data_IF_999846577336
#
_entry.id   IF_999846577336
#
_cell.length_a   1.000
_cell.length_b   1.000
_cell.length_c   1.000
_cell.angle_alpha   90.00
_cell.angle_beta   90.00
_cell.angle_gamma   90.00
#
_symmetry.space_group_name_H-M   'P 1'
#
loop_
_entity.id
_entity.type
_entity.pdbx_description
1 polymer ?
#
# COMPACT_ATOMS: atom_id res chain seq x y z
N UNK A 1 -49.22 59.63 -67.52
CA UNK A 1 -47.92 59.78 -67.05
C UNK A 1 -48.97 59.23 -65.35
N UNK A 2 -48.39 57.89 -64.97
CA UNK A 2 -48.58 57.55 -63.95
C UNK A 2 -48.27 57.83 -62.13
N UNK A 3 -49.02 58.05 -61.20
CA UNK A 3 -49.23 58.43 -60.17
C UNK A 3 -49.17 57.38 -59.78
N UNK A 4 -48.10 56.72 -58.43
CA UNK A 4 -48.65 55.51 -57.78
C UNK A 4 -47.89 56.03 -56.21
N UNK A 5 -48.84 56.33 -54.95
CA UNK A 5 -48.33 56.19 -53.88
C UNK A 5 -47.18 55.51 -52.96
N UNK A 6 -46.51 56.03 -51.92
CA UNK A 6 -46.25 55.31 -51.01
C UNK A 6 -46.63 54.62 -50.43
N UNK A 7 -45.98 53.23 -49.86
CA UNK A 7 -45.70 52.56 -48.79
C UNK A 7 -44.69 52.36 -47.71
N UNK A 8 -44.88 52.16 -46.30
CA UNK A 8 -44.04 52.10 -45.11
C UNK A 8 -43.77 50.66 -45.05
N UNK A 9 -43.13 50.49 -44.24
CA UNK A 9 -42.43 49.37 -42.83
C UNK A 9 -41.29 48.57 -43.63
N UNK A 10 -40.13 47.92 -43.06
CA UNK A 10 -39.97 47.91 -41.49
C UNK A 10 -38.93 47.07 -41.51
N UNK A 11 -38.22 47.21 -40.58
CA UNK A 11 -37.26 45.74 -39.93
C UNK A 11 -36.13 45.17 -40.21
N UNK A 12 -35.10 45.03 -38.82
CA UNK A 12 -33.91 44.22 -38.72
C UNK A 12 -32.36 44.89 -38.54
N UNK A 13 -32.00 45.60 -37.69
CA UNK A 13 -31.01 44.92 -37.48
C UNK A 13 -30.67 45.62 -35.83
N UNK A 14 -30.65 44.89 -34.86
CA UNK A 14 -30.75 45.56 -33.61
C UNK A 14 -28.92 44.79 -33.42
N UNK A 15 -28.01 45.49 -33.39
CA UNK A 15 -26.48 45.35 -32.48
C UNK A 15 -26.28 45.88 -31.50
N UNK A 16 -26.55 45.84 -30.72
CA UNK A 16 -26.10 45.97 -29.21
C UNK A 16 -25.03 45.74 -28.90
N UNK A 17 -24.14 46.18 -28.53
CA UNK A 17 -22.46 46.20 -28.44
C UNK A 17 -22.38 46.28 -26.92
N UNK A 18 -22.85 44.86 -25.98
CA UNK A 18 -22.44 44.82 -24.76
C UNK A 18 -21.23 44.66 -24.45
N UNK A 19 -20.88 46.18 -24.31
CA UNK A 19 -19.27 46.30 -23.43
C UNK A 19 -20.13 45.78 -22.28
N UNK A 20 -19.60 44.60 -21.75
CA UNK A 20 -18.92 44.39 -19.81
C UNK A 20 -17.95 45.58 -20.51
N UNK A 21 -17.80 46.02 -18.39
CA UNK A 21 -16.32 46.82 -17.91
C UNK A 21 -15.84 45.88 -17.72
N UNK A 22 -15.03 44.94 -18.59
CA UNK A 22 -13.72 44.39 -17.84
C UNK A 22 -13.27 45.41 -16.84
N UNK A 23 -13.51 45.61 -15.48
CA UNK A 23 -12.42 46.26 -14.91
C UNK A 23 -11.11 45.92 -14.38
N UNK A 24 -10.19 46.68 -15.58
CA UNK A 24 -9.10 46.02 -15.75
C UNK A 24 -8.73 46.87 -14.40
N UNK A 25 -8.58 46.11 -13.98
CA UNK A 25 -7.51 46.16 -12.49
C UNK A 25 -6.56 45.93 -13.31
N UNK A 26 -5.75 47.28 -13.03
CA UNK A 26 -4.27 47.30 -12.84
C UNK A 26 -3.69 47.38 -11.53
N UNK A 27 -2.72 46.59 -10.97
CA UNK A 27 -1.97 46.28 -9.95
C UNK A 27 -1.52 47.64 -8.89
N UNK A 28 -1.05 48.30 -10.45
CA UNK A 28 -1.05 49.71 -10.17
C UNK A 28 -2.07 50.76 -9.56
N UNK A 29 -2.25 51.25 -8.41
CA UNK A 29 -3.11 52.15 -8.20
C UNK A 29 -2.66 53.81 -8.58
N UNK A 30 -2.94 54.45 -9.41
CA UNK A 30 -2.60 55.50 -9.95
C UNK A 30 -3.13 56.82 -9.53
N UNK A 31 -2.84 57.31 -8.32
CA UNK A 31 -3.33 58.34 -7.33
C UNK A 31 -4.39 59.29 -7.61
N UNK A 32 -3.25 60.43 -9.17
CA UNK A 32 -3.81 61.49 -9.64
C UNK A 32 -4.53 61.42 -11.37
N UNK A 33 -5.69 61.89 -11.09
CA UNK A 33 -6.25 61.94 -12.34
C UNK A 33 -5.88 63.36 -13.27
N UNK A 34 -5.03 63.43 -14.62
CA UNK A 34 -4.68 64.07 -14.79
C UNK A 34 -5.85 64.73 -16.15
N UNK A 35 -6.91 66.01 -15.73
CA UNK A 35 -7.61 66.11 -16.93
C UNK A 35 -7.40 67.54 -17.75
N UNK A 36 -7.61 67.96 -18.81
CA UNK A 36 -7.43 68.83 -19.70
C UNK A 36 -8.11 70.50 -18.66
N UNK A 37 -7.16 71.22 -19.02
CA UNK A 37 -7.41 72.57 -18.70
C UNK A 37 -7.03 72.40 -17.01
N UNK A 38 -6.47 72.08 -16.10
CA UNK A 38 -5.66 72.31 -15.68
C UNK A 38 -4.92 73.32 -15.49
N UNK A 39 -4.57 73.66 -14.34
CA UNK A 39 -3.17 74.89 -14.31
C UNK A 39 -1.51 74.06 -14.53
N UNK A 40 -0.61 74.24 -15.08
CA UNK A 40 0.41 73.99 -15.31
C UNK A 40 0.88 73.35 -13.72
N UNK A 41 0.59 71.90 -13.43
CA UNK A 41 1.72 71.47 -12.08
C UNK A 41 1.97 70.13 -12.33
N UNK A 42 3.53 70.22 -11.91
CA UNK A 42 4.16 69.10 -12.15
C UNK A 42 3.73 67.75 -11.04
N UNK A 43 3.18 68.47 -9.92
CA UNK A 43 2.90 68.18 -8.62
C UNK A 43 2.25 66.57 -9.14
N UNK A 44 0.88 66.36 -9.83
CA UNK A 44 0.12 64.97 -10.09
C UNK A 44 1.00 64.06 -10.99
N UNK A 45 1.54 65.11 -11.92
CA UNK A 45 2.59 63.98 -12.86
C UNK A 45 3.75 62.95 -11.80
N UNK A 46 4.36 63.91 -11.04
CA UNK A 46 5.80 63.29 -10.55
C UNK A 46 5.01 62.35 -9.32
N UNK A 47 3.85 62.09 -8.58
CA UNK A 47 3.28 61.72 -7.63
C UNK A 47 2.47 60.19 -8.70
N UNK A 48 2.12 60.69 -9.96
CA UNK A 48 1.91 59.25 -10.53
C UNK A 48 2.83 58.36 -11.43
N UNK A 49 3.96 58.95 -11.76
CA UNK A 49 5.06 58.77 -11.69
C UNK A 49 6.36 57.69 -10.60
N UNK A 50 5.97 58.14 -9.40
CA UNK A 50 6.32 57.73 -8.36
C UNK A 50 5.82 56.45 -7.91
N UNK A 51 4.11 56.59 -8.07
CA UNK A 51 3.02 55.96 -7.77
C UNK A 51 3.46 54.04 -8.71
N UNK A 52 3.66 54.46 -10.10
CA UNK A 52 4.00 53.73 -11.02
C UNK A 52 5.41 52.92 -10.87
N UNK A 53 6.33 53.74 -10.48
CA UNK A 53 7.91 52.90 -9.85
C UNK A 53 7.94 52.12 -8.69
N UNK A 54 6.98 52.77 -7.79
CA UNK A 54 7.01 51.71 -6.87
C UNK A 54 6.44 50.20 -6.89
N UNK A 55 5.32 50.60 -7.95
CA UNK A 55 4.87 49.04 -8.23
C UNK A 55 5.18 48.16 -8.98
N UNK A 56 6.18 48.91 -10.17
CA UNK A 56 6.84 48.24 -10.79
C UNK A 56 8.10 47.51 -10.06
N UNK A 57 8.12 48.35 -9.18
CA UNK A 57 9.66 47.38 -8.44
C UNK A 57 8.73 46.38 -7.34
N UNK A 58 8.12 46.61 -6.43
CA UNK A 58 6.97 45.63 -6.16
C UNK A 58 6.41 44.13 -6.99
N UNK A 59 6.44 44.62 -8.37
CA UNK A 59 6.26 43.36 -9.52
C UNK A 59 7.70 42.98 -10.40
N UNK A 60 8.62 43.34 -9.49
CA UNK A 60 10.14 43.21 -10.38
C UNK A 60 10.55 41.90 -9.48
N UNK A 61 10.81 40.92 -10.41
CA UNK A 61 11.48 39.62 -9.79
C UNK A 61 12.92 39.48 -8.53
N UNK A 62 12.36 39.26 -7.56
CA UNK A 62 13.16 39.35 -6.20
C UNK A 62 14.59 38.38 -6.09
N UNK A 63 15.30 39.12 -5.69
CA UNK A 63 16.85 37.91 -5.03
C UNK A 63 17.54 38.00 -6.35
N UNK A 64 19.01 37.06 -5.79
CA UNK A 64 19.85 37.06 -6.99
C UNK A 64 19.71 36.45 -8.77
N UNK A 65 20.88 36.37 -9.39
CA UNK A 65 20.59 35.57 -10.58
C UNK A 65 20.66 33.92 -10.50
N UNK A 66 19.43 33.56 -11.11
CA UNK A 66 18.80 32.55 -11.28
C UNK A 66 18.37 31.81 -9.93
N UNK A 67 17.34 32.59 -8.80
CA UNK A 67 17.03 32.21 -7.92
C UNK A 67 15.40 32.18 -8.71
N UNK A 68 14.72 31.42 -7.36
CA UNK A 68 13.38 30.66 -7.52
C UNK A 68 12.39 32.06 -6.71
N UNK A 69 11.53 32.53 -8.00
CA UNK A 69 10.65 33.57 -7.33
C UNK A 69 9.57 32.83 -6.34
N UNK A 70 9.27 33.29 -5.40
CA UNK A 70 8.50 32.60 -4.31
C UNK A 70 7.65 34.00 -3.30
N UNK A 71 6.24 33.45 -3.31
CA UNK A 71 5.40 34.90 -2.52
C UNK A 71 5.79 34.60 -1.05
N UNK A 72 6.18 35.89 -0.51
CA UNK A 72 6.20 36.42 0.46
C UNK A 72 5.30 36.38 1.61
N UNK A 73 5.50 35.88 2.93
CA UNK A 73 4.64 36.38 3.64
C UNK A 73 3.28 37.38 3.47
N UNK A 74 4.04 38.83 3.42
CA UNK A 74 3.92 40.36 3.07
C UNK A 74 2.75 40.24 1.94
N UNK A 75 3.03 38.77 1.24
CA UNK A 75 2.26 38.78 -0.20
C UNK A 75 3.60 39.37 -1.75
N UNK A 76 4.35 39.46 -1.10
CA UNK A 76 5.55 40.49 -2.11
C UNK A 76 6.13 39.48 -2.61
N UNK A 77 6.81 39.27 -3.64
CA UNK A 77 7.72 38.62 -4.58
C UNK A 77 8.89 38.64 -3.58
N UNK A 78 9.83 37.03 -3.06
CA UNK A 78 11.09 37.32 -2.57
C UNK A 78 11.55 36.18 -3.35
N UNK A 79 12.68 36.65 -3.67
CA UNK A 79 13.42 35.48 -4.21
C UNK A 79 14.00 34.61 -2.99
N UNK A 80 13.83 33.12 -3.50
CA UNK A 80 14.78 31.75 -2.96
C UNK A 80 16.35 31.94 -3.31
N UNK A 81 17.53 32.23 -2.95
CA UNK A 81 18.81 31.95 -3.43
C UNK A 81 18.72 30.81 -4.46
N UNK A 82 19.42 30.82 -5.65
CA UNK A 82 19.78 29.34 -6.84
C UNK A 82 20.11 28.41 -5.53
N UNK A 83 19.27 26.93 -6.14
CA UNK A 83 19.20 26.00 -5.38
C UNK A 83 20.81 25.67 -5.60
N UNK A 84 21.57 24.72 -4.11
CA UNK A 84 22.70 23.87 -4.60
C UNK A 84 22.00 22.69 -4.67
N UNK A 85 23.87 21.96 -5.75
CA UNK A 85 23.67 20.67 -6.52
C UNK A 85 22.66 19.65 -5.19
N UNK A 86 21.54 18.82 -5.69
CA UNK A 86 20.66 17.97 -5.46
C UNK A 86 20.09 18.51 -4.09
N UNK A 87 19.63 19.84 -4.33
CA UNK A 87 18.61 20.49 -3.36
C UNK A 87 16.92 20.64 -3.85
N UNK A 88 16.03 20.68 -3.31
CA UNK A 88 14.48 20.78 -3.77
C UNK A 88 13.96 21.78 -2.58
N UNK A 89 12.89 22.71 -3.55
CA UNK A 89 12.46 23.76 -2.42
C UNK A 89 11.18 22.76 -1.64
N UNK A 90 11.59 23.09 -0.48
CA UNK A 90 10.67 22.24 0.93
C UNK A 90 9.63 23.42 1.32
N UNK A 91 8.48 22.90 1.74
CA UNK A 91 7.88 24.39 2.09
C UNK A 91 8.20 23.91 4.15
N UNK A 92 8.01 25.04 4.29
CA UNK A 92 8.44 25.48 5.28
C UNK A 92 6.93 26.01 6.30
N UNK A 93 6.82 25.89 7.13
CA UNK A 93 5.47 26.14 8.31
C UNK A 93 5.49 27.69 8.40
N UNK A 94 4.39 28.68 7.81
CA UNK A 94 4.61 30.07 8.10
C UNK A 94 5.60 30.43 7.59
N UNK A 95 6.09 30.19 6.99
CA UNK A 95 7.59 30.55 5.95
C UNK A 95 7.67 30.53 4.28
N UNK A 96 8.08 30.86 3.91
CA UNK A 96 8.41 31.14 1.97
C UNK A 96 8.86 29.46 2.05
N UNK A 97 8.38 28.77 1.39
CA UNK A 97 9.52 27.56 0.61
C UNK A 97 11.35 27.80 0.58
N UNK A 98 11.90 26.89 1.31
CA UNK A 98 13.51 26.92 1.20
C UNK A 98 14.15 26.02 0.72
N UNK A 99 15.33 26.20 -0.17
CA UNK A 99 15.80 24.66 -0.62
C UNK A 99 16.48 24.18 0.66
N UNK A 100 16.19 22.84 0.17
CA UNK A 100 16.33 21.90 1.38
C UNK A 100 17.26 20.29 0.29
N UNK A 101 17.52 19.92 0.74
CA UNK A 101 18.18 18.60 0.84
C UNK A 101 17.21 17.59 1.48
N UNK A 102 16.76 16.37 0.63
CA UNK A 102 16.18 15.15 1.46
C UNK A 102 16.84 14.61 1.75
N UNK A 103 16.30 13.96 3.53
CA UNK A 103 17.27 13.11 4.68
C UNK A 103 16.96 11.72 4.15
N UNK A 104 18.07 10.73 3.85
CA UNK A 104 17.49 8.86 3.81
C UNK A 104 17.20 8.62 5.04
N UNK A 105 16.08 7.84 5.48
CA UNK A 105 15.26 7.24 6.10
C UNK A 105 16.22 5.59 6.03
N UNK A 106 15.84 5.16 7.21
CA UNK A 106 16.21 3.51 7.48
C UNK A 106 15.79 2.68 5.96
N UNK A 107 16.37 1.99 4.90
CA UNK A 107 16.37 1.17 3.93
C UNK A 107 16.28 1.99 2.69
N UNK A 108 16.59 3.43 2.51
CA UNK A 108 16.64 4.34 1.65
C UNK A 108 17.54 4.84 1.40
N UNK A 109 18.58 5.34 0.42
CA UNK A 109 19.22 5.88 0.10
C UNK A 109 19.41 6.44 -0.98
N UNK A 110 19.55 8.34 -0.58
CA UNK A 110 19.32 9.56 -1.32
C UNK A 110 20.98 9.81 -1.68
N UNK A 111 20.90 10.08 -3.08
CA UNK A 111 22.51 10.64 -3.60
C UNK A 111 22.20 11.79 -4.11
N UNK A 112 22.46 12.58 -3.69
CA UNK A 112 22.47 13.94 -4.27
C UNK A 112 23.55 14.94 -5.36
N UNK A 113 23.77 15.23 -6.50
CA UNK A 113 23.83 15.43 -7.27
C UNK A 113 23.63 16.59 -8.25
N UNK A 114 24.58 17.54 -8.87
CA UNK A 114 24.23 18.55 -9.99
C UNK A 114 23.17 17.78 -10.70
N UNK A 115 22.07 18.37 -10.46
CA UNK A 115 21.03 18.49 -11.54
C UNK A 115 19.85 16.97 -11.19
N UNK A 116 20.22 16.22 -10.12
CA UNK A 116 19.63 15.45 -10.17
C UNK A 116 19.82 14.48 -8.56
N UNK A 117 18.63 14.13 -8.26
CA UNK A 117 18.78 13.39 -7.30
C UNK A 117 18.28 12.21 -7.28
N UNK A 118 19.36 10.84 -6.53
CA UNK A 118 19.15 9.61 -6.77
C UNK A 118 18.89 8.82 -5.87
N UNK A 119 17.50 8.24 -5.63
CA UNK A 119 17.19 7.77 -4.69
C UNK A 119 16.88 6.13 -4.85
N UNK A 120 17.90 5.36 -3.93
CA UNK A 120 17.42 4.48 -4.28
C UNK A 120 17.45 3.37 -2.99
N UNK A 121 17.52 1.64 -2.81
CA UNK A 121 18.12 1.37 -1.58
C UNK A 121 19.72 0.63 -1.44
N UNK A 122 19.98 1.13 -0.42
CA UNK A 122 21.69 0.47 -0.16
C UNK A 122 21.65 -0.68 -0.57
N UNK A 123 22.80 -1.41 -1.58
CA UNK A 123 22.31 -2.63 -2.37
C UNK A 123 22.05 -3.44 -1.88
N UNK A 124 21.38 -4.14 -2.01
CA UNK A 124 21.21 -5.43 -2.75
C UNK A 124 22.05 -5.68 -4.02
N UNK A 125 22.84 -6.33 -3.69
CA UNK A 125 23.90 -6.83 -4.93
C UNK A 125 23.09 -6.95 -6.31
N UNK A 126 23.53 -5.85 -7.51
CA UNK A 126 23.06 -5.54 -8.47
C UNK A 126 23.06 -7.32 -9.74
N UNK A 127 21.53 -8.01 -9.01
CA UNK A 127 21.90 -8.35 -11.14
C UNK A 127 19.86 -8.97 -10.68
N UNK A 128 19.45 -7.91 -11.48
CA UNK A 128 17.62 -8.10 -11.69
C UNK A 128 16.51 -8.89 -11.13
N UNK A 129 15.81 -7.50 -10.87
CA UNK A 129 14.50 -7.52 -9.88
C UNK A 129 14.83 -7.44 -8.48
N UNK A 130 14.09 -7.23 -7.84
CA UNK A 130 13.55 -7.76 -6.12
C UNK A 130 13.45 -9.50 -6.56
N UNK A 131 14.95 -10.29 -6.12
CA UNK A 131 14.52 -11.62 -6.44
C UNK A 131 13.60 -11.84 -4.69
N UNK A 132 12.41 -11.28 -4.42
CA UNK A 132 11.48 -12.06 -3.60
C UNK A 132 12.07 -13.09 -3.28
N UNK A 133 12.58 -13.96 -3.70
CA UNK A 133 12.90 -15.26 -3.36
C UNK A 133 13.78 -15.45 -2.67
N UNK A 134 14.80 -14.69 -2.72
CA UNK A 134 16.21 -14.52 -2.29
C UNK A 134 16.83 -13.64 -1.29
N UNK A 135 15.69 -12.42 -1.65
CA UNK A 135 15.98 -11.18 -0.76
C UNK A 135 15.06 -11.42 1.05
N UNK A 136 13.93 -12.11 1.22
CA UNK A 136 12.94 -11.97 2.03
C UNK A 136 12.75 -13.32 2.49
N UNK A 137 13.65 -14.88 2.77
CA UNK A 137 13.37 -16.14 2.96
C UNK A 137 14.09 -15.37 4.97
N UNK A 138 13.50 -15.35 5.45
CA UNK A 138 14.52 -14.73 7.04
C UNK A 138 15.15 -15.97 7.19
N UNK A 139 14.69 -17.04 7.07
CA UNK A 139 15.51 -18.23 7.07
C UNK A 139 14.97 -19.52 6.53
N UNK A 140 15.74 -19.99 5.88
CA UNK A 140 15.23 -21.66 4.42
C UNK A 140 14.75 -22.41 5.71
N UNK A 141 13.82 -22.98 5.62
CA UNK A 141 13.32 -24.19 6.32
C UNK A 141 14.02 -25.63 5.75
N UNK A 142 13.73 -26.27 6.45
CA UNK A 142 14.24 -27.82 6.50
C UNK A 142 12.79 -28.87 6.56
N UNK A 143 12.53 -29.35 5.91
CA UNK A 143 11.36 -30.59 6.33
C UNK A 143 11.80 -30.86 7.17
N UNK A 144 12.89 -31.60 7.81
CA UNK A 144 13.24 -32.71 8.85
C UNK A 144 12.66 -31.94 10.42
N UNK A 145 12.50 -30.55 9.84
CA UNK A 145 12.30 -29.31 11.31
C UNK A 145 10.61 -29.77 11.49
N UNK A 146 9.97 -30.15 10.84
CA UNK A 146 8.45 -30.52 10.77
C UNK A 146 8.45 -32.22 10.39
N UNK A 147 6.95 -32.54 11.34
CA UNK A 147 6.45 -33.71 11.80
C UNK A 147 5.06 -33.68 10.71
N UNK A 148 4.69 -34.27 9.64
CA UNK A 148 3.51 -34.27 8.73
C UNK A 148 2.44 -35.10 9.54
N UNK A 149 1.36 -34.25 9.99
CA UNK A 149 0.39 -34.52 10.24
C UNK A 149 -1.29 -34.78 9.39
N UNK A 150 -1.84 -35.39 9.63
CA UNK A 150 -3.31 -35.80 8.43
C UNK A 150 -4.36 -35.86 9.45
N UNK A 151 -5.57 -35.26 9.10
CA UNK A 151 -6.89 -35.96 9.57
C UNK A 151 -6.41 -37.24 9.39
N UNK A 152 -8.06 -38.04 10.16
CA UNK A 152 -7.91 -39.76 10.28
C UNK A 152 -7.66 -40.05 9.05
N UNK A 153 -8.68 -39.45 8.02
CA UNK A 153 -8.48 -40.06 6.58
C UNK A 153 -8.14 -38.92 5.93
N UNK A 154 -6.68 -38.88 5.46
CA UNK A 154 -5.38 -38.51 4.92
C UNK A 154 -5.86 -37.72 3.33
N UNK A 155 -5.64 -36.73 3.02
CA UNK A 155 -5.45 -36.00 1.85
C UNK A 155 -4.47 -37.42 0.51
N UNK A 156 -4.93 -37.90 -0.32
CA UNK A 156 -4.74 -38.56 -1.23
C UNK A 156 -2.89 -38.58 -1.51
N UNK A 157 -2.12 -39.08 -1.14
CA UNK A 157 -0.69 -38.48 -1.77
C UNK A 157 -0.60 -37.63 -0.66
N UNK A 158 -0.93 -37.70 0.45
CA UNK A 158 0.13 -36.69 1.44
C UNK A 158 1.56 -36.63 1.78
N UNK A 159 2.18 -35.95 1.95
CA UNK A 159 3.56 -35.77 1.87
C UNK A 159 4.22 -34.44 2.01
N UNK A 160 5.31 -34.66 2.91
CA UNK A 160 6.65 -33.63 2.97
C UNK A 160 7.82 -33.83 1.96
N UNK A 161 8.18 -32.75 1.20
CA UNK A 161 9.03 -32.79 0.31
C UNK A 161 10.01 -31.81 0.73
N UNK A 162 11.22 -32.24 0.49
CA UNK A 162 12.08 -30.87 0.47
C UNK A 162 12.24 -30.29 -0.98
N UNK A 163 12.63 -29.31 -1.17
CA UNK A 163 12.60 -28.18 -2.32
C UNK A 163 14.11 -27.26 -2.38
N UNK A 164 14.64 -26.90 -3.21
CA UNK A 164 15.99 -25.61 -3.24
C UNK A 164 15.56 -24.91 -2.43
N UNK A 165 14.64 -24.50 -2.29
CA UNK A 165 14.36 -23.16 -1.32
C UNK A 165 13.51 -23.51 -0.49
N UNK A 166 13.28 -24.35 0.11
CA UNK A 166 12.53 -24.67 1.40
C UNK A 166 12.09 -26.23 1.34
N UNK A 167 10.63 -26.21 1.62
CA UNK A 167 9.89 -27.84 1.50
C UNK A 167 8.44 -27.50 1.24
N UNK A 168 7.89 -28.32 0.45
CA UNK A 168 6.74 -28.36 0.09
C UNK A 168 5.74 -29.08 1.17
N UNK A 169 4.16 -28.89 1.60
CA UNK A 169 3.49 -29.76 1.45
C UNK A 169 2.75 -30.02 0.08
N UNK A 170 2.41 -31.83 -0.07
CA UNK A 170 2.22 -32.04 -1.37
C UNK A 170 0.74 -33.33 -1.19
N UNK A 171 0.03 -32.88 -2.13
CA UNK A 171 -1.26 -33.84 -2.39
C UNK A 171 -1.62 -34.28 -3.88
N UNK A 172 -1.88 -35.42 -4.25
CA UNK A 172 -2.30 -35.75 -5.44
C UNK A 172 -3.65 -35.81 -5.52
N UNK A 173 -4.44 -35.51 -4.49
CA UNK A 173 -5.78 -35.38 -4.31
C UNK A 173 -6.39 -34.78 -2.69
N UNK A 174 -7.02 -33.69 -3.21
CA UNK A 174 -7.81 -32.95 -1.47
C UNK A 174 -8.73 -33.62 -1.30
N UNK A 175 -9.34 -34.83 -0.68
CA UNK A 175 -10.77 -35.05 -0.49
C UNK A 175 -11.11 -34.03 0.48
N UNK A 176 -12.97 -34.08 0.46
CA UNK A 176 -13.57 -33.78 0.98
C UNK A 176 -13.05 -34.10 2.87
N UNK A 177 -13.98 -33.18 3.57
CA UNK A 177 -12.77 -33.18 4.82
C UNK A 177 -11.91 -33.71 5.44
N UNK A 178 -10.96 -33.69 4.85
CA UNK A 178 -9.17 -33.76 4.79
C UNK A 178 -8.72 -32.74 5.17
N UNK A 179 -7.21 -32.89 5.85
CA UNK A 179 -6.90 -32.02 6.00
C UNK A 179 -4.87 -32.41 6.33
N UNK A 180 -3.98 -32.10 6.26
CA UNK A 180 -2.80 -31.92 6.14
C UNK A 180 -1.84 -30.73 6.95
N UNK A 181 -0.78 -30.99 7.75
CA UNK A 181 -0.22 -29.90 8.49
C UNK A 181 0.94 -30.65 8.47
N UNK A 182 2.54 -29.56 7.96
CA UNK A 182 3.77 -29.65 8.39
C UNK A 182 3.94 -29.32 9.98
N UNK A 183 3.55 -29.84 11.23
CA UNK A 183 3.86 -29.22 12.06
C UNK A 183 5.46 -29.32 13.31
N UNK A 184 5.50 -27.84 14.10
CA UNK A 184 7.22 -28.34 14.44
C UNK A 184 6.31 -27.61 16.08
N UNK A 185 7.11 -27.85 16.72
CA UNK A 185 7.05 -27.26 18.36
C UNK A 185 6.54 -26.00 18.56
N UNK A 186 6.00 -25.03 19.30
CA UNK A 186 5.76 -23.74 19.67
C UNK A 186 6.75 -24.00 20.93
N UNK A 187 7.73 -22.96 21.18
CA UNK A 187 8.66 -22.37 22.08
C UNK A 187 8.37 -22.44 23.65
N UNK A 188 7.06 -22.18 23.91
CA UNK A 188 6.25 -22.49 25.29
C UNK A 188 4.85 -21.47 25.72
N UNK A 189 4.80 -21.72 25.91
CA UNK A 189 2.95 -21.16 26.41
C UNK A 189 3.12 -19.20 26.89
N UNK A 190 4.11 -18.93 26.76
CA UNK A 190 4.65 -17.25 27.79
C UNK A 190 4.76 -16.58 26.48
N UNK A 191 4.00 -16.67 25.01
CA UNK A 191 4.22 -16.04 24.06
C UNK A 191 5.15 -16.27 22.62
N UNK A 192 4.92 -16.14 21.69
CA UNK A 192 5.76 -16.55 20.28
C UNK A 192 4.89 -15.62 19.09
N UNK A 193 6.16 -16.16 18.55
CA UNK A 193 5.90 -15.03 17.02
C UNK A 193 6.03 -16.32 15.62
N UNK A 194 5.75 -16.91 15.24
CA UNK A 194 6.11 -17.82 13.75
C UNK A 194 5.30 -16.68 12.63
N UNK A 195 6.50 -16.66 11.88
CA UNK A 195 6.70 -16.06 10.21
C UNK A 195 7.00 -16.97 9.39
N UNK A 196 6.30 -16.75 8.03
CA UNK A 196 6.66 -17.61 7.08
C UNK A 196 6.53 -16.92 5.65
N UNK A 197 7.04 -17.53 4.20
CA UNK A 197 6.92 -17.32 3.29
C UNK A 197 6.43 -18.17 2.27
N UNK A 198 5.09 -18.16 2.03
CA UNK A 198 4.40 -19.50 0.78
C UNK A 198 4.08 -19.22 -0.20
N UNK A 199 3.82 -20.13 -0.75
CA UNK A 199 3.32 -19.93 -2.55
C UNK A 199 2.60 -20.95 -2.64
N UNK A 200 1.26 -20.92 -3.15
CA UNK A 200 0.22 -22.19 -3.14
C UNK A 200 0.07 -22.44 -4.70
N UNK A 201 -0.17 -24.06 -4.86
CA UNK A 201 -0.48 -23.80 -6.19
C UNK A 201 -1.33 -25.25 -5.92
N UNK A 202 -2.99 -25.00 -6.44
CA UNK A 202 -3.88 -25.83 -6.43
C UNK A 202 -5.54 -25.27 -6.32
N UNK A 203 -6.40 -26.30 -6.21
CA UNK A 203 -8.11 -25.35 -6.00
C UNK A 203 -8.07 -24.34 -4.96
N UNK A 204 -7.85 -22.99 -5.04
CA UNK A 204 -8.86 -22.32 -4.47
C UNK A 204 -9.69 -22.24 -4.18
N UNK A 205 -10.84 -22.19 -3.55
CA UNK A 205 -12.31 -22.00 -3.05
C UNK A 205 -12.30 -21.70 -1.69
N UNK A 206 -14.09 -21.34 -1.65
CA UNK A 206 -14.37 -21.44 -0.02
C UNK A 206 -13.78 -22.36 0.73
N UNK A 207 -13.27 -23.60 0.11
CA UNK A 207 -13.37 -24.69 1.39
C UNK A 207 -12.15 -25.36 0.90
N UNK A 208 -11.51 -24.83 0.45
CA UNK A 208 -9.71 -25.08 0.16
C UNK A 208 -9.10 -23.88 0.06
N UNK A 209 -8.19 -23.65 1.90
CA UNK A 209 -7.85 -22.53 2.52
C UNK A 209 -6.39 -23.15 2.60
N UNK A 210 -4.78 -22.90 1.87
CA UNK A 210 -3.38 -22.90 2.43
C UNK A 210 -3.22 -21.90 3.76
N UNK A 211 -2.85 -22.47 4.55
CA UNK A 211 -3.05 -21.52 6.13
C UNK A 211 -1.59 -21.98 6.64
N UNK A 212 -1.66 -20.78 7.94
CA UNK A 212 -0.94 -21.35 9.01
C UNK A 212 -1.58 -21.69 10.66
N UNK A 213 -1.34 -22.58 11.30
CA UNK A 213 -2.07 -23.50 12.08
C UNK A 213 -1.30 -23.83 13.31
N UNK A 214 -2.11 -23.49 14.20
CA UNK A 214 -1.76 -23.68 15.75
C UNK A 214 -2.62 -25.29 16.07
N UNK A 215 -2.03 -26.16 16.38
CA UNK A 215 -2.78 -27.31 16.97
C UNK A 215 -2.48 -27.42 19.12
N UNK A 216 -3.44 -27.81 19.06
CA UNK A 216 -3.46 -28.35 20.87
C UNK A 216 -3.12 -29.97 20.19
N UNK A 217 -2.19 -30.53 20.53
CA UNK A 217 -1.98 -32.35 20.20
C UNK A 217 -2.78 -32.68 21.60
N UNK A 218 -2.65 -32.09 22.45
CA UNK A 218 -3.27 -33.27 23.82
C UNK A 218 -4.79 -33.41 23.32
N UNK A 219 -5.42 -32.51 22.97
CA UNK A 219 -7.03 -32.24 23.41
C UNK A 219 -7.50 -32.55 21.78
N UNK A 220 -6.99 -32.85 20.94
CA UNK A 220 -7.15 -32.72 19.20
C UNK A 220 -7.56 -31.47 18.80
N UNK A 221 -7.38 -30.51 18.92
CA UNK A 221 -8.20 -29.57 17.91
C UNK A 221 -7.12 -28.46 17.69
N UNK A 222 -7.46 -27.62 16.72
CA UNK A 222 -6.81 -27.22 16.19
C UNK A 222 -7.53 -25.44 15.56
N UNK A 223 -6.42 -24.55 15.16
CA UNK A 223 -7.72 -23.24 14.80
C UNK A 223 -6.16 -23.45 13.41
N UNK A 224 -6.45 -22.53 12.15
CA UNK A 224 -5.75 -21.83 11.22
C UNK A 224 -6.22 -20.89 10.44
N UNK A 225 -5.45 -20.17 10.24
CA UNK A 225 -5.38 -18.94 9.85
C UNK A 225 -4.88 -18.98 8.38
N UNK A 226 -5.95 -18.28 7.25
CA UNK A 226 -5.36 -18.94 5.02
C UNK A 226 -6.23 -18.12 4.77
N UNK A 227 -5.43 -17.92 3.27
CA UNK A 227 -6.62 -17.67 2.50
C UNK A 227 -6.98 -18.48 1.58
N UNK A 228 -7.98 -18.49 1.27
CA UNK A 228 -9.07 -19.05 -0.13
C UNK A 228 -9.43 -18.52 -1.28
N UNK A 229 -9.85 -18.70 -2.36
CA UNK A 229 -10.71 -18.30 -2.93
C UNK A 229 -12.45 -18.21 -2.55
N UNK A 230 -12.54 -16.42 -2.71
CA UNK A 230 -14.24 -16.41 -2.91
C UNK A 230 -14.89 -16.67 -3.81
N UNK A 231 -14.11 -16.09 -5.16
CA UNK A 231 -14.31 -16.23 -6.46
C UNK A 231 -13.03 -16.28 -7.59
N UNK A 232 -13.34 -16.30 -8.74
CA UNK A 232 -12.42 -16.47 -9.92
C UNK A 232 -11.53 -15.47 -9.76
N UNK A 233 -11.72 -14.18 -8.84
CA UNK A 233 -10.94 -12.92 -8.75
C UNK A 233 -10.33 -12.54 -7.56
N UNK A 234 -11.24 -12.85 -6.52
CA UNK A 234 -11.14 -12.63 -5.36
C UNK A 234 -11.08 -13.58 -4.36
N UNK A 235 -9.91 -12.64 -3.10
CA UNK A 235 -9.68 -13.56 -2.23
C UNK A 235 -10.35 -14.08 -1.05
N UNK A 236 -10.57 -14.96 -0.37
CA UNK A 236 -11.25 -14.95 1.07
C UNK A 236 -10.23 -14.84 1.85
N UNK A 237 -9.93 -14.11 3.48
CA UNK A 237 -9.08 -14.88 4.83
C UNK A 237 -10.21 -15.07 5.77
N UNK A 238 -9.59 -16.26 5.76
CA UNK A 238 -10.66 -17.55 6.79
C UNK A 238 -9.75 -17.55 8.07
N UNK A 239 -10.53 -17.85 9.21
CA UNK A 239 -10.35 -18.14 10.20
C UNK A 239 -11.05 -19.26 10.96
N UNK A 240 -10.74 -21.00 10.67
CA UNK A 240 -11.04 -21.80 10.86
C UNK A 240 -11.09 -23.02 12.01
N UNK A 241 -12.17 -23.19 12.78
CA UNK A 241 -11.38 -24.26 14.17
C UNK A 241 -12.03 -25.38 13.55
N UNK A 242 -10.74 -26.19 13.73
CA UNK A 242 -11.12 -28.29 13.70
C UNK A 242 -10.78 -28.94 15.32
N UNK A 243 -11.21 -30.26 15.08
CA UNK A 243 -11.56 -30.88 16.04
C UNK A 243 -11.21 -32.71 16.03
N UNK A 244 -10.78 -33.40 16.69
CA UNK A 244 -10.92 -34.80 15.97
C UNK A 244 -9.56 -35.01 15.21
N UNK A 245 -9.58 -36.66 15.80
CA UNK A 245 -8.39 -37.47 15.31
C UNK A 245 -6.76 -36.61 15.29
N UNK A 246 -5.86 -36.10 14.62
CA UNK A 246 -5.22 -35.33 14.67
C UNK A 246 -5.62 -33.67 15.00
N UNK A 247 -7.07 -33.62 15.66
CA UNK A 247 -7.06 -32.21 15.92
C UNK A 247 -7.81 -31.46 14.09
N UNK A 248 -7.90 -32.04 13.14
CA UNK A 248 -8.23 -31.92 11.79
C UNK A 248 -9.06 -32.53 11.08
N UNK A 249 -9.81 -33.19 11.86
CA UNK A 249 -10.88 -34.19 11.23
C UNK A 249 -12.13 -33.08 11.09
N UNK A 250 -12.84 -32.66 11.44
CA UNK A 250 -14.18 -32.06 12.13
C UNK A 250 -14.05 -30.79 11.72
N UNK A 251 -14.72 -29.54 10.83
CA UNK A 251 -14.93 -28.82 10.97
C UNK A 251 -15.88 -28.06 11.92
N UNK A 252 -15.97 -26.80 12.76
CA UNK A 252 -16.80 -26.61 13.71
C UNK A 252 -17.01 -25.27 13.58
N UNK A 253 -16.77 -24.75 12.71
CA UNK A 253 -16.77 -23.29 12.72
C UNK A 253 -15.68 -22.57 11.86
N UNK A 254 -16.50 -21.05 11.44
CA UNK A 254 -15.17 -20.27 10.49
C UNK A 254 -16.04 -18.97 11.05
N UNK A 255 -15.00 -17.84 11.43
CA UNK A 255 -15.45 -16.26 11.80
C UNK A 255 -15.34 -15.67 10.25
N UNK A 256 -16.03 -15.09 9.54
CA UNK A 256 -15.96 -14.60 8.27
C UNK A 256 -15.89 -13.39 8.26
N UNK A 257 -15.13 -12.82 8.26
CA UNK A 257 -14.62 -11.72 6.81
C UNK A 257 -13.67 -11.12 6.61
N UNK A 258 -12.67 -11.00 5.91
CA UNK A 258 -11.98 -9.90 5.14
C UNK A 258 -11.82 -9.76 3.57
N UNK A 259 -13.06 -8.70 2.68
CA UNK A 259 -12.92 -8.96 1.41
C UNK A 259 -12.17 -7.93 1.15
N UNK A 260 -10.82 -8.64 0.44
CA UNK A 260 -9.56 -8.03 -0.41
C UNK A 260 -9.21 -6.33 -0.15
N UNK A 261 -8.09 -5.98 -0.24
CA UNK A 261 -7.18 -4.61 0.28
C UNK A 261 -6.15 -4.23 -1.50
N UNK A 262 -6.30 -5.43 -2.20
CA UNK A 262 -5.88 -5.17 -3.61
C UNK A 262 -4.60 -6.25 -3.73
N UNK A 263 -5.38 -7.45 -3.53
CA UNK A 263 -4.69 -8.55 -3.50
C UNK A 263 -5.04 -9.25 -4.71
N UNK A 264 -3.75 -8.33 -5.68
CA UNK A 264 -4.31 -9.27 -7.56
C UNK A 264 -3.79 -10.61 -7.51
N UNK A 265 -4.49 -11.89 -8.21
CA UNK A 265 -4.52 -13.03 -8.57
C UNK A 265 -2.96 -13.34 -8.63
N UNK A 266 -3.21 -14.41 -8.18
CA UNK A 266 -1.63 -15.07 -8.30
C UNK A 266 -0.57 -15.16 -8.64
N UNK A 267 0.58 -14.41 -8.40
CA UNK A 267 1.41 -14.44 -9.24
C UNK A 267 2.83 -14.38 -8.40
N UNK A 268 2.69 -14.32 -6.99
CA UNK A 268 3.72 -13.87 -6.07
C UNK A 268 3.30 -14.75 -4.65
N UNK A 269 4.43 -15.03 -4.18
CA UNK A 269 4.14 -15.71 -2.57
C UNK A 269 3.70 -14.68 -1.47
N UNK A 270 3.37 -15.14 -0.44
CA UNK A 270 3.06 -14.24 0.54
C UNK A 270 3.22 -14.43 1.71
N UNK A 271 3.63 -13.38 2.66
CA UNK A 271 4.22 -13.31 4.30
C UNK A 271 2.99 -13.64 5.00
N UNK A 272 3.07 -14.42 5.57
CA UNK A 272 1.86 -14.64 6.99
C UNK A 272 3.17 -14.52 7.72
N UNK A 273 2.52 -13.74 9.32
CA UNK A 273 2.58 -13.87 10.31
C UNK A 273 1.19 -14.41 11.75
N UNK A 274 1.78 -15.29 12.63
CA UNK A 274 0.84 -15.52 13.58
C UNK A 274 1.38 -14.86 14.93
N UNK A 275 1.30 -14.61 15.60
CA UNK A 275 1.63 -14.27 17.23
C UNK A 275 0.64 -14.49 17.85
N UNK A 276 1.24 -14.85 19.28
CA UNK A 276 0.63 -15.34 20.38
C UNK A 276 1.31 -14.65 21.37
N UNK A 277 0.61 -13.75 22.11
CA UNK A 277 1.00 -12.88 23.32
C UNK A 277 0.24 -13.39 24.50
N UNK A 278 0.14 -14.54 24.57
CA UNK A 278 -0.03 -15.48 26.08
C UNK A 278 -1.56 -15.72 26.37
N UNK A 279 -2.40 -14.99 25.19
CA UNK A 279 -3.64 -14.76 25.62
C UNK A 279 -4.59 -14.59 23.72
N UNK A 280 -3.81 -14.17 22.88
CA UNK A 280 -4.47 -13.91 21.47
C UNK A 280 -4.03 -14.82 20.50
N UNK A 281 -4.44 -15.05 19.80
CA UNK A 281 -3.92 -15.23 18.53
C UNK A 281 -3.95 -14.12 17.79
N UNK A 282 -3.18 -13.27 17.18
CA UNK A 282 -3.34 -12.39 16.11
C UNK A 282 -2.42 -12.64 14.81
N UNK A 283 -2.99 -12.83 13.39
CA UNK A 283 -2.78 -13.31 12.40
C UNK A 283 -3.04 -11.87 11.21
N UNK A 284 -1.21 -11.83 10.55
CA UNK A 284 -1.17 -10.81 9.50
C UNK A 284 -0.35 -11.30 8.50
N UNK A 285 -0.58 -10.47 7.55
CA UNK A 285 0.02 -10.82 5.97
C UNK A 285 0.84 -10.06 5.59
N UNK A 286 1.84 -9.71 4.91
CA UNK A 286 2.32 -8.92 4.13
C UNK A 286 2.73 -9.41 2.66
N UNK A 287 3.37 -8.54 1.97
CA UNK A 287 3.63 -8.82 0.64
C UNK A 287 5.06 -8.35 0.47
N UNK A 288 6.32 -7.48 0.86
CA UNK A 288 7.39 -6.87 1.48
C UNK A 288 8.32 -8.17 2.60
N UNK A 289 7.14 -8.66 3.54
CA UNK A 289 8.03 -9.02 4.52
C UNK A 289 8.17 -7.86 5.69
N UNK A 290 8.18 -6.97 5.61
CA UNK A 290 8.70 -5.43 6.39
C UNK A 290 7.03 -5.07 6.95
N UNK A 291 6.43 -5.03 6.29
CA UNK A 291 4.54 -4.18 6.70
C UNK A 291 3.65 -5.23 6.53
N UNK A 292 3.47 -5.92 8.09
CA UNK A 292 2.37 -6.83 8.35
C UNK A 292 1.26 -5.88 8.59
N UNK A 293 0.33 -6.45 7.90
CA UNK A 293 -1.33 -6.05 8.30
C UNK A 293 -1.99 -6.77 9.26
N UNK A 294 -2.47 -6.53 10.48
CA UNK A 294 -3.30 -7.48 10.72
C UNK A 294 -5.04 -7.72 10.43
N UNK A 295 -5.12 -9.23 10.09
CA UNK A 295 -6.49 -9.56 9.41
C UNK A 295 -7.46 -10.12 10.42
N UNK A 296 -6.62 -10.94 11.46
CA UNK A 296 -7.76 -11.79 13.03
C UNK A 296 -7.20 -11.60 13.97
N UNK A 297 -7.83 -11.54 14.93
CA UNK A 297 -7.41 -11.21 16.39
C UNK A 297 -8.32 -12.06 17.53
N UNK A 298 -8.02 -13.02 18.04
CA UNK A 298 -9.17 -14.03 18.38
C UNK A 298 -8.49 -15.02 19.64
N UNK A 299 -8.81 -14.71 20.68
CA UNK A 299 -8.63 -15.58 22.11
C UNK A 299 -8.75 -16.95 21.62
N UNK A 300 -7.02 -17.51 22.68
CA UNK A 300 -6.50 -18.77 21.91
C UNK A 300 -7.14 -19.49 22.84
N UNK A 301 -7.86 -19.35 23.90
CA UNK A 301 -8.95 -20.15 25.31
C UNK A 301 -10.09 -20.18 24.34
N UNK A 302 -10.59 -20.04 23.12
CA UNK A 302 -11.81 -20.31 22.52
C UNK A 302 -11.57 -21.43 22.07
N UNK A 303 -10.44 -22.22 22.00
CA UNK A 303 -10.51 -23.12 21.18
C UNK A 303 -9.71 -24.04 21.30
N UNK A 304 -8.00 -23.41 22.12
CA UNK A 304 -7.17 -23.94 22.28
C UNK A 304 -6.53 -23.80 23.88
N UNK A 305 -6.44 -25.31 24.44
CA UNK A 305 -5.58 -25.14 26.09
C UNK A 305 -4.62 -25.26 26.24
N UNK A 306 -3.80 -26.57 25.16
CA UNK A 306 -2.71 -26.37 24.75
C UNK A 306 -2.36 -25.93 23.48
N UNK A 307 -1.52 -24.83 23.27
CA UNK A 307 -0.83 -24.57 22.07
C UNK A 307 0.41 -25.09 21.65
N UNK A 308 0.87 -26.17 21.47
CA UNK A 308 1.87 -27.12 21.42
C UNK A 308 2.36 -26.99 19.81
N UNK A 309 1.80 -26.93 19.03
CA UNK A 309 2.20 -27.23 17.52
C UNK A 309 1.67 -26.14 17.03
N UNK A 310 2.68 -25.77 15.74
CA UNK A 310 2.45 -25.08 14.86
C UNK A 310 2.84 -24.93 13.38
N UNK A 311 2.50 -24.24 12.68
CA UNK A 311 3.04 -25.01 11.38
C UNK A 311 2.00 -24.12 10.06
N UNK A 312 2.68 -24.87 8.79
CA UNK A 312 1.79 -24.63 7.17
C UNK A 312 0.56 -25.61 7.70
N UNK A 313 -0.70 -25.63 7.09
CA UNK A 313 -2.01 -26.35 6.91
C UNK A 313 -1.89 -26.12 5.37
N UNK A 314 -3.05 -27.26 5.22
CA UNK A 314 -3.98 -27.14 3.78
C UNK A 314 -5.15 -27.83 4.56
N UNK A 315 -6.19 -27.11 4.38
CA UNK A 315 -7.70 -27.75 4.59
C UNK A 315 -8.45 -27.86 3.66
N UNK A 316 -9.18 -28.99 3.47
CA UNK A 316 -10.15 -29.55 2.29
C UNK A 316 -11.41 -29.71 3.13
N UNK A 317 -12.51 -28.66 2.93
CA UNK A 317 -13.43 -28.90 3.29
C UNK A 317 -14.61 -29.58 2.24
N UNK A 318 -14.66 -28.43 1.67
CA UNK A 318 -15.65 -29.44 0.30
C UNK A 318 -14.77 -28.48 -0.83
N UNK A 319 -13.51 -29.46 -1.67
CA UNK A 319 -13.00 -28.70 -2.57
C UNK A 319 -13.83 -29.24 -3.74
N UNK A 320 -13.50 -28.40 -5.05
CA UNK A 320 -14.68 -28.24 -5.92
C UNK A 320 -13.67 -29.16 -7.37
N UNK A 321 -12.44 -29.58 -6.90
CA UNK A 321 -11.61 -30.22 -7.94
C UNK A 321 -10.52 -31.09 -7.27
N UNK A 322 -11.32 -32.09 -6.55
CA UNK A 322 -11.03 -33.39 -5.21
C UNK A 322 -9.49 -33.98 -6.26
N UNK A 323 -9.48 -34.09 -6.90
CA UNK A 323 -8.48 -34.70 -8.02
C UNK A 323 -7.47 -33.67 -8.30
N UNK A 324 -7.29 -32.78 -8.11
CA UNK A 324 -6.19 -31.95 -8.59
C UNK A 324 -5.40 -31.54 -7.58
N UNK A 325 -3.83 -31.85 -7.94
CA UNK A 325 -2.73 -32.12 -7.43
C UNK A 325 -2.68 -30.50 -6.09
N UNK A 326 -1.97 -30.60 -5.34
CA UNK A 326 -1.60 -29.48 -4.16
C UNK A 326 -0.27 -29.47 -4.41
N UNK A 327 0.06 -28.35 -4.31
CA UNK A 327 1.61 -27.84 -3.67
C UNK A 327 1.34 -26.22 -2.92
N UNK A 328 1.68 -26.76 -1.46
CA UNK A 328 2.02 -25.41 -0.64
C UNK A 328 3.00 -25.61 -0.46
N UNK A 329 4.33 -24.49 -1.13
CA UNK A 329 5.73 -24.23 -0.49
C UNK A 329 5.71 -23.27 0.54
N UNK A 330 6.49 -23.93 1.12
CA UNK A 330 7.35 -22.92 2.14
C UNK A 330 8.27 -22.34 1.92
N UNK A 331 8.74 -21.34 2.00
CA UNK A 331 9.81 -20.93 0.93
C UNK A 331 11.07 -20.17 2.13
N UNK A 332 10.17 -19.56 3.55
CA UNK A 332 10.90 -18.96 4.95
C UNK A 332 9.91 -19.72 5.54
N UNK A 333 10.42 -19.85 7.35
CA UNK A 333 9.95 -20.01 8.47
C UNK A 333 10.71 -19.60 9.08
N UNK A 334 9.84 -18.69 10.39
CA UNK A 334 10.75 -18.89 11.82
C UNK A 334 9.59 -18.88 12.70
N UNK A 335 10.37 -19.44 13.82
CA UNK A 335 9.21 -18.93 15.34
C UNK A 335 10.37 -18.93 16.38
N UNK A 336 9.91 -17.67 17.21
CA UNK A 336 10.76 -17.38 18.02
C UNK A 336 9.96 -16.99 19.20
N UNK A 337 10.31 -17.08 20.72
CA UNK A 337 9.36 -16.72 21.70
C UNK A 337 9.69 -15.33 22.11
N UNK A 338 8.44 -14.36 22.45
CA UNK A 338 8.18 -13.11 22.67
C UNK A 338 9.04 -12.90 24.01
#
# INVERSE_FOLDING_TARGET
MQTLHRILLGSLAVTGFLTFPFAASASCVIPNQIANGQPIDATPVNGNFASLSACEAASSPAGSQNSLQVRGADGAFVGVDPLDDGELMIGAAGNAPTGSTLTAGQGVQIQNSAGAITVSAPGGSETGGVDWLNAAATVRPTFNDFALKTSSTAPTGASLAATVRGFVLTATGGGANTAMMAEANTPGSAGWVATMLTAYSGPLSTYSVPAIAVRDSVNNRAVQFGIGGASTTTYRFSYTKTVGGSGLNSFIGTADTLVDAGLAAPSEPIWTRLTYDGTNLTWAFSRDGQFFVNAYVVAANETLTNLDKVGPAVLFVEPTHTTWPVAYHILSWTITSL
#
